data_IF_584377737365
#
_entry.id   IF_584377737365
#
_cell.length_a   1.000
_cell.length_b   1.000
_cell.length_c   1.000
_cell.angle_alpha   90.00
_cell.angle_beta   90.00
_cell.angle_gamma   90.00
#
_symmetry.space_group_name_H-M   'P 1'
#
loop_
_entity.id
_entity.type
_entity.pdbx_description
1 polymer ?
#
# COMPACT_ATOMS: atom_id res chain seq x y z
N UNK A 1 0.53 -1.07 24.18
CA UNK A 1 1.98 -1.84 23.58
C UNK A 1 1.42 -1.46 22.11
N UNK A 2 -0.46 -1.94 21.61
CA UNK A 2 -0.04 -1.97 20.16
C UNK A 2 0.07 -0.57 18.91
N UNK A 3 -0.13 0.61 20.07
CA UNK A 3 0.35 1.83 19.22
C UNK A 3 1.61 2.32 18.87
N UNK A 4 2.00 1.43 18.81
CA UNK A 4 3.47 0.97 18.54
C UNK A 4 3.37 0.66 16.93
N UNK A 5 2.63 -0.38 16.55
CA UNK A 5 2.57 -0.22 14.95
C UNK A 5 1.65 0.65 14.35
N UNK A 6 1.34 1.76 14.74
CA UNK A 6 0.83 2.77 13.88
C UNK A 6 2.11 3.71 12.92
N UNK A 7 3.05 3.51 13.93
CA UNK A 7 5.11 3.83 13.24
C UNK A 7 5.31 2.93 12.52
N UNK A 8 5.09 1.55 12.13
CA UNK A 8 5.86 1.10 11.39
C UNK A 8 5.89 0.89 9.62
N UNK A 9 4.74 1.73 9.17
CA UNK A 9 4.64 2.09 7.49
C UNK A 9 5.85 3.61 7.60
N UNK A 10 5.79 4.19 8.25
CA UNK A 10 6.53 5.40 8.47
C UNK A 10 7.96 4.96 9.02
N UNK A 11 8.19 4.21 9.65
CA UNK A 11 9.80 3.61 9.69
C UNK A 11 10.39 2.76 8.66
N UNK A 12 9.41 1.97 8.18
CA UNK A 12 10.02 1.05 6.92
C UNK A 12 9.85 1.94 5.79
N UNK A 13 9.48 3.20 5.45
CA UNK A 13 9.73 4.38 4.38
C UNK A 13 11.30 5.14 4.77
N UNK A 14 11.28 5.68 6.29
CA UNK A 14 12.29 6.06 6.59
C UNK A 14 13.66 4.69 6.61
N UNK A 15 13.36 4.15 6.84
CA UNK A 15 14.51 2.61 6.50
C UNK A 15 14.75 2.28 4.84
N UNK A 16 13.93 3.00 4.08
CA UNK A 16 14.11 2.74 2.58
C UNK A 16 14.74 3.76 2.27
N UNK A 17 14.37 5.08 2.62
CA UNK A 17 14.45 6.35 2.34
C UNK A 17 15.98 6.44 2.85
N UNK A 18 16.53 5.91 3.84
CA UNK A 18 18.48 6.27 4.36
C UNK A 18 18.92 5.12 3.41
N UNK A 19 18.48 4.25 2.80
CA UNK A 19 19.44 2.90 1.80
C UNK A 19 19.28 3.31 0.59
N UNK A 20 18.17 4.34 -0.06
CA UNK A 20 18.10 5.00 -1.41
C UNK A 20 18.81 6.21 -1.60
N UNK A 21 19.69 6.33 -2.83
CA UNK A 21 20.49 7.29 -2.86
C UNK A 21 19.66 8.78 -3.04
N UNK A 22 18.58 9.03 -3.74
CA UNK A 22 17.66 9.73 -3.91
C UNK A 22 16.94 10.37 -2.96
N UNK A 23 17.28 11.10 -2.43
CA UNK A 23 16.77 11.96 -1.34
C UNK A 23 15.81 13.24 -1.36
N UNK A 24 15.87 13.85 -2.86
CA UNK A 24 15.15 14.99 -3.26
C UNK A 24 13.87 14.63 -3.98
N UNK A 25 12.91 15.60 -2.74
CA UNK A 25 11.31 15.09 -2.86
C UNK A 25 10.69 13.70 -2.60
N UNK A 26 11.36 12.74 -1.88
CA UNK A 26 10.94 11.58 -1.58
C UNK A 26 10.06 11.77 0.02
N UNK A 27 11.11 12.25 0.92
CA UNK A 27 10.21 13.04 2.06
C UNK A 27 8.73 13.73 2.03
N UNK A 28 9.26 14.68 1.31
CA UNK A 28 7.62 15.78 0.73
C UNK A 28 6.84 15.19 0.33
N UNK A 29 6.57 13.86 -0.59
CA UNK A 29 6.09 13.39 -1.31
C UNK A 29 5.39 12.19 -0.45
N UNK A 30 6.30 11.71 0.68
CA UNK A 30 5.45 11.05 2.13
C UNK A 30 4.79 11.82 2.71
N UNK A 31 5.10 12.81 3.28
CA UNK A 31 4.45 13.69 3.52
C UNK A 31 2.72 14.28 2.74
N UNK A 32 2.56 14.83 1.82
CA UNK A 32 1.64 14.62 0.94
C UNK A 32 0.69 13.55 0.57
N UNK A 33 1.26 12.47 0.59
CA UNK A 33 1.03 11.05 0.66
C UNK A 33 -0.05 10.67 2.11
N UNK A 34 0.44 11.66 3.07
CA UNK A 34 -0.21 11.25 4.33
C UNK A 34 -1.61 11.85 4.13
N UNK A 35 -1.26 13.50 3.63
CA UNK A 35 -2.25 14.13 3.68
C UNK A 35 -3.47 13.59 2.44
N UNK A 36 -2.55 13.07 1.39
CA UNK A 36 -3.80 12.27 0.67
C UNK A 36 -4.62 11.67 0.93
N UNK A 37 -3.67 10.36 1.63
CA UNK A 37 -4.74 9.37 2.37
C UNK A 37 -5.51 9.94 3.12
N UNK A 38 -5.43 10.95 4.27
CA UNK A 38 -6.55 11.16 4.98
C UNK A 38 -7.96 11.76 3.95
N UNK A 39 -7.32 12.29 2.96
CA UNK A 39 -8.77 12.61 1.92
C UNK A 39 -9.60 11.93 1.48
N UNK A 40 -8.15 10.55 1.06
CA UNK A 40 -9.03 9.54 0.20
C UNK A 40 -9.67 8.80 1.58
N UNK A 41 -9.58 8.69 2.53
CA UNK A 41 -10.14 7.91 3.51
C UNK A 41 -11.50 9.07 3.78
N UNK A 42 -11.58 10.15 3.92
CA UNK A 42 -12.87 10.82 4.13
C UNK A 42 -13.72 10.51 2.87
N UNK A 43 -13.04 10.24 1.44
CA UNK A 43 -13.78 10.57 0.55
C UNK A 43 -14.60 9.02 0.12
N UNK A 44 -14.14 8.14 0.78
CA UNK A 44 -14.22 6.33 0.58
C UNK A 44 -15.27 6.42 2.09
N UNK A 45 -15.60 7.57 2.83
CA UNK A 45 -16.48 6.96 3.70
C UNK A 45 -17.99 7.38 3.21
N UNK A 46 -18.02 8.62 2.48
CA UNK A 46 -19.10 8.30 1.42
C UNK A 46 -19.81 7.22 0.52
N UNK A 47 -18.70 6.81 0.23
CA UNK A 47 -19.59 5.00 -0.19
C UNK A 47 -19.89 4.44 0.92
N UNK A 48 -20.93 3.96 0.77
CA UNK A 48 -22.02 2.90 1.93
C UNK A 48 -21.44 1.26 1.54
N UNK A 49 -20.30 1.22 1.79
CA UNK A 49 -19.62 -0.41 1.95
C UNK A 49 -19.94 -1.04 2.97
N UNK A 50 -20.82 -0.94 3.72
CA UNK A 50 -21.89 -1.20 4.88
C UNK A 50 -22.24 -2.44 4.46
N UNK A 51 -22.78 -2.49 3.07
CA UNK A 51 -23.75 -3.65 2.30
C UNK A 51 -22.99 -5.04 2.25
N UNK A 52 -21.66 -4.40 2.14
CA UNK A 52 -20.55 -6.06 1.93
C UNK A 52 -19.82 -6.53 3.30
N UNK A 53 -20.65 -5.76 4.55
CA UNK A 53 -20.44 -6.53 6.03
C UNK A 53 -20.71 -7.83 6.17
N UNK A 54 -22.17 -8.16 5.53
CA UNK A 54 -23.15 -8.99 6.47
C UNK A 54 -23.03 -10.10 5.63
N UNK A 55 -21.98 -10.63 4.38
CA UNK A 55 -22.30 -11.46 3.25
C UNK A 55 -21.70 -12.82 4.16
N UNK A 56 -21.79 -14.01 4.32
CA UNK A 56 -21.24 -15.36 4.43
C UNK A 56 -20.41 -16.03 3.30
N UNK A 57 -20.32 -14.92 1.71
CA UNK A 57 -19.30 -15.40 1.02
C UNK A 57 -17.79 -14.98 0.91
N UNK A 58 -16.89 -15.94 1.10
CA UNK A 58 -15.89 -15.89 1.03
C UNK A 58 -15.31 -14.63 -0.40
N UNK A 59 -15.53 -14.86 -1.44
CA UNK A 59 -15.62 -14.00 -2.33
C UNK A 59 -15.74 -12.73 -2.65
N UNK A 60 -16.88 -12.21 -1.89
CA UNK A 60 -17.36 -10.50 -1.29
C UNK A 60 -16.94 -10.30 0.01
N UNK A 61 -15.67 -11.07 0.74
CA UNK A 61 -15.18 -10.65 1.77
C UNK A 61 -13.57 -10.08 1.29
N UNK A 62 -13.13 -10.72 0.04
CA UNK A 62 -11.85 -10.87 -0.81
C UNK A 62 -12.21 -9.62 -1.21
N UNK A 63 -13.43 -8.95 -1.87
CA UNK A 63 -13.64 -7.72 -2.59
C UNK A 63 -13.78 -6.56 -1.79
N UNK A 64 -14.31 -6.86 -0.85
CA UNK A 64 -14.43 -5.64 0.83
C UNK A 64 -13.29 -5.35 1.04
N UNK A 65 -12.15 -6.58 1.56
CA UNK A 65 -11.12 -5.84 1.63
C UNK A 65 -10.05 -5.27 0.78
N UNK A 66 -10.26 -5.70 -0.37
CA UNK A 66 -9.54 -4.80 -2.02
C UNK A 66 -10.15 -4.08 -2.14
N UNK A 67 -11.52 -3.29 -2.24
CA UNK A 67 -11.89 -1.98 -1.87
C UNK A 67 -11.63 -1.05 -0.82
N UNK A 68 -11.78 -1.73 0.24
CA UNK A 68 -12.07 -0.55 1.36
C UNK A 68 -10.42 -0.42 1.80
N UNK A 69 -9.19 -1.66 1.27
CA UNK A 69 -8.09 -1.38 1.83
C UNK A 69 -6.84 -0.71 1.74
N UNK A 70 -7.01 -1.38 -0.08
CA UNK A 70 -6.13 -1.17 -0.94
C UNK A 70 -6.85 -0.37 -2.24
N UNK A 71 -7.62 -0.89 -3.10
CA UNK A 71 -7.59 -0.30 -4.86
C UNK A 71 -8.38 1.49 -4.31
N UNK A 72 -9.59 1.44 -3.27
CA UNK A 72 -10.57 2.98 -2.87
C UNK A 72 -9.04 3.65 -3.04
N UNK A 73 -8.37 3.58 -1.59
CA UNK A 73 -7.21 4.10 -1.16
C UNK A 73 -6.21 4.61 -1.96
N UNK A 74 -5.81 3.20 -2.97
CA UNK A 74 -4.63 3.69 -3.77
C UNK A 74 -5.03 4.45 -5.08
N UNK A 75 -6.17 4.87 -5.21
CA UNK A 75 -6.78 5.38 -5.87
C UNK A 75 -6.98 6.71 -6.05
N UNK A 76 -8.26 6.55 -5.03
CA UNK A 76 -7.79 8.67 -4.48
C UNK A 76 -6.71 9.08 -4.12
N UNK A 77 -6.22 7.82 -3.07
CA UNK A 77 -4.60 8.67 -2.22
C UNK A 77 -3.51 9.45 -3.44
N UNK A 78 -3.39 8.48 -4.54
CA UNK A 78 -2.68 8.91 -5.86
C UNK A 78 -3.07 10.11 -6.23
N UNK A 79 -4.68 9.92 -6.57
CA UNK A 79 -5.27 10.96 -7.53
C UNK A 79 -5.04 12.27 -6.85
N UNK A 80 -5.14 12.63 -5.75
CA UNK A 80 -5.13 13.71 -4.89
C UNK A 80 -3.43 14.12 -4.75
N UNK A 81 -2.45 12.96 -4.30
CA UNK A 81 -1.32 13.26 -4.52
C UNK A 81 -0.92 13.67 -5.79
N UNK A 82 -1.33 13.10 -6.88
CA UNK A 82 -0.81 13.86 -8.22
C UNK A 82 -1.72 15.45 -8.51
N UNK A 83 -2.75 15.19 -8.25
CA UNK A 83 -3.52 16.89 -8.28
C UNK A 83 -2.30 17.64 -7.02
N UNK A 84 -2.24 17.81 -6.30
CA UNK A 84 -1.05 17.98 -5.49
C UNK A 84 0.32 18.59 -6.16
N UNK A 85 0.96 17.72 -6.37
CA UNK A 85 1.87 17.23 -6.74
C UNK A 85 2.19 18.33 -8.21
N UNK A 86 1.77 17.50 -8.83
CA UNK A 86 1.26 18.57 -10.07
C UNK A 86 1.56 20.23 -10.12
N UNK A 87 0.91 20.75 -9.19
CA UNK A 87 0.44 21.88 -8.98
C UNK A 87 1.68 22.55 -8.15
N UNK A 88 3.19 21.48 -7.47
CA UNK A 88 3.84 22.14 -6.62
C UNK A 88 5.41 21.86 -7.41
N UNK A 89 5.54 20.70 -8.39
CA UNK A 89 6.75 20.35 -8.83
C UNK A 89 6.51 19.13 -9.49
N UNK A 90 6.54 18.99 -11.29
CA UNK A 90 6.64 18.28 -11.67
C UNK A 90 6.96 16.63 -12.15
N UNK A 91 7.62 16.78 -10.79
CA UNK A 91 7.98 14.93 -10.62
C UNK A 91 7.13 14.47 -9.77
N UNK A 92 6.62 14.01 -9.97
CA UNK A 92 5.48 13.49 -9.36
C UNK A 92 5.53 11.63 -9.66
N UNK A 93 6.07 11.25 -10.91
CA UNK A 93 5.73 10.21 -11.12
C UNK A 93 6.99 9.13 -9.99
N UNK A 94 8.45 9.45 -9.88
CA UNK A 94 9.34 9.36 -9.27
C UNK A 94 9.04 8.61 -7.89
N UNK A 95 8.77 9.79 -7.71
CA UNK A 95 7.89 10.13 -5.72
C UNK A 95 6.70 9.53 -5.29
N UNK A 96 6.10 8.92 -6.21
CA UNK A 96 4.75 8.34 -5.91
C UNK A 96 4.92 7.12 -5.02
N UNK A 97 5.73 6.05 -5.24
CA UNK A 97 6.26 5.22 -4.01
C UNK A 97 6.23 5.29 -2.67
N UNK A 98 6.99 6.86 -2.57
CA UNK A 98 7.18 7.40 -1.38
C UNK A 98 5.71 8.04 -0.81
N UNK A 99 4.86 8.26 -1.74
CA UNK A 99 3.09 9.08 -1.68
C UNK A 99 2.46 7.75 -0.85
N UNK A 100 2.75 6.45 -1.77
CA UNK A 100 1.85 4.98 -1.39
C UNK A 100 2.31 4.77 0.45
N UNK A 101 3.66 4.83 0.50
CA UNK A 101 4.02 4.97 1.84
C UNK A 101 3.19 5.65 2.78
N UNK A 102 3.09 7.29 2.32
CA UNK A 102 2.36 8.15 3.30
C UNK A 102 1.15 7.91 3.45
N UNK A 103 0.12 7.53 2.16
CA UNK A 103 -1.19 7.16 1.65
C UNK A 103 -1.51 5.44 2.82
N UNK A 104 -0.50 4.49 2.64
CA UNK A 104 -1.00 3.76 3.37
C UNK A 104 -0.60 3.30 4.74
N UNK A 105 -0.11 4.90 5.30
CA UNK A 105 0.26 5.02 6.45
C UNK A 105 -0.26 5.35 7.60
N UNK A 106 -1.66 6.49 6.77
CA UNK A 106 -2.74 7.28 6.96
C UNK A 106 -4.06 5.88 7.02
N UNK A 107 -4.14 5.12 6.57
CA UNK A 107 -4.90 3.91 6.45
C UNK A 107 -4.79 3.15 7.55
N UNK A 108 -3.67 2.76 7.82
CA UNK A 108 -3.16 1.78 9.03
C UNK A 108 -3.28 2.46 9.90
N UNK A 109 -2.98 3.94 10.00
CA UNK A 109 -3.68 4.34 11.42
C UNK A 109 -4.88 4.01 12.18
N UNK A 110 -5.87 4.28 10.65
CA UNK A 110 -6.98 4.27 10.65
C UNK A 110 -8.05 3.12 11.07
N UNK A 111 -7.15 1.99 10.35
CA UNK A 111 -7.87 1.01 10.35
C UNK A 111 -7.34 0.48 12.36
N UNK A 112 -6.19 0.62 12.97
CA UNK A 112 -6.10 0.70 14.12
C UNK A 112 -7.22 1.19 14.88
N UNK A 113 -7.20 2.85 14.67
CA UNK A 113 -7.95 3.31 15.36
C UNK A 113 -9.59 2.39 15.73
N UNK A 114 -10.18 2.32 14.27
CA UNK A 114 -11.18 1.42 14.66
C UNK A 114 -11.33 -0.05 15.22
N UNK A 115 -9.75 -0.27 15.43
CA UNK A 115 -9.98 -1.56 15.96
C UNK A 115 -9.47 -1.89 17.11
N UNK A 116 -9.45 -0.86 17.80
CA UNK A 116 -8.33 -0.22 19.38
C UNK A 116 -9.08 -1.72 20.27
N UNK A 117 -9.89 -1.64 19.97
CA UNK A 117 -10.92 -2.03 21.45
C UNK A 117 -11.17 -3.70 21.10
N UNK A 118 -10.83 -4.18 19.71
CA UNK A 118 -10.71 -5.82 19.54
C UNK A 118 -8.86 -5.93 19.44
N UNK A 119 -8.98 -7.84 20.63
CA UNK A 119 -7.65 -7.56 21.16
C UNK A 119 -7.21 -8.63 20.30
N UNK A 120 -7.23 -8.20 18.82
CA UNK A 120 -6.62 -9.22 18.17
C UNK A 120 -6.16 -8.16 17.19
N UNK A 121 -4.81 -8.61 16.83
CA UNK A 121 -4.29 -7.14 16.18
C UNK A 121 -3.83 -7.78 14.76
N UNK A 122 -3.80 -9.46 14.34
CA UNK A 122 -3.77 -10.01 13.31
C UNK A 122 -3.84 -9.13 11.96
N UNK A 123 -5.06 -9.03 11.80
CA UNK A 123 -5.73 -8.02 10.59
C UNK A 123 -4.29 -6.93 10.52
N UNK A 124 -4.00 -5.91 11.47
CA UNK A 124 -3.01 -5.21 11.27
C UNK A 124 -1.79 -5.84 10.61
N UNK A 125 -1.38 -6.48 11.31
CA UNK A 125 -0.40 -7.19 10.83
C UNK A 125 -0.03 -8.01 9.54
N UNK A 126 -1.04 -8.05 9.26
CA UNK A 126 -1.22 -8.88 8.07
C UNK A 126 -1.04 -7.69 6.75
N UNK A 127 -2.24 -6.99 6.80
CA UNK A 127 -2.19 -5.64 6.73
C UNK A 127 -1.06 -4.61 6.20
N UNK A 128 -0.52 -4.30 6.99
CA UNK A 128 1.04 -4.13 7.19
C UNK A 128 2.19 -4.46 6.37
N UNK A 129 2.09 -6.29 6.77
CA UNK A 129 3.20 -6.63 6.00
C UNK A 129 2.60 -7.03 4.22
N UNK A 130 1.28 -7.07 3.95
CA UNK A 130 0.88 -7.14 2.67
C UNK A 130 1.49 -5.66 2.05
N UNK A 131 0.87 -4.22 2.32
CA UNK A 131 1.30 -3.20 2.48
C UNK A 131 2.98 -3.00 1.62
N UNK A 132 3.57 -3.23 2.98
CA UNK A 132 4.97 -3.34 2.62
C UNK A 132 5.49 -3.81 1.40
N UNK A 133 5.12 -4.98 1.23
CA UNK A 133 5.27 -5.91 0.22
C UNK A 133 5.04 -5.50 -0.83
N UNK A 134 4.19 -5.00 -1.10
CA UNK A 134 3.18 -4.71 -2.36
C UNK A 134 3.81 -2.95 -2.87
N UNK A 135 4.28 -2.84 -2.31
CA UNK A 135 5.04 -1.32 -2.50
C UNK A 135 6.23 -1.56 -2.52
N UNK A 136 6.95 -2.57 -2.10
CA UNK A 136 8.32 -2.23 -2.81
C UNK A 136 8.12 -3.15 -4.04
N UNK A 137 7.25 -4.36 -4.19
CA UNK A 137 7.44 -4.64 -5.40
C UNK A 137 6.56 -3.72 -6.53
N UNK A 138 6.14 -2.50 -6.23
CA UNK A 138 5.69 -1.76 -6.89
C UNK A 138 6.83 -0.85 -7.71
N UNK A 139 7.51 -0.36 -6.23
CA UNK A 139 9.00 0.39 -6.68
C UNK A 139 9.72 -0.70 -7.83
N UNK A 140 10.29 -2.12 -7.50
CA UNK A 140 10.96 -2.78 -8.30
C UNK A 140 10.20 -2.63 -10.00
N UNK A 141 9.26 -2.28 -10.15
CA UNK A 141 8.91 -3.00 -11.36
C UNK A 141 8.64 -1.73 -11.96
N UNK A 142 8.75 -0.69 -11.55
CA UNK A 142 8.85 0.91 -12.26
C UNK A 142 10.26 0.87 -12.24
N UNK A 143 11.22 0.92 -11.34
CA UNK A 143 12.70 1.24 -11.62
C UNK A 143 13.03 -0.14 -12.93
N UNK A 144 12.91 -0.67 -13.19
CA UNK A 144 13.28 -1.75 -13.87
C UNK A 144 12.49 -1.07 -15.68
N UNK A 145 11.06 -1.07 -15.47
CA UNK A 145 10.34 -0.58 -16.48
C UNK A 145 11.12 0.41 -16.95
N UNK A 146 11.45 1.51 -16.24
CA UNK A 146 11.74 2.96 -16.47
C UNK A 146 13.72 2.70 -17.37
N UNK A 147 14.27 1.87 -16.31
CA UNK A 147 15.63 1.92 -16.46
C UNK A 147 15.90 0.61 -18.44
N UNK A 148 14.60 0.04 -18.68
CA UNK A 148 15.05 -1.00 -19.68
C UNK A 148 13.81 -0.76 -20.98
N UNK A 149 12.65 0.14 -20.49
CA UNK A 149 12.04 0.07 -21.93
C UNK A 149 12.05 2.11 -22.26
N UNK A 150 12.60 1.92 -23.60
CA UNK A 150 12.66 3.09 -24.38
C UNK A 150 11.65 4.32 -24.19
N UNK A 151 10.52 3.55 -23.86
CA UNK A 151 9.01 4.23 -24.15
C UNK A 151 9.17 5.44 -23.48
N UNK A 152 8.77 6.70 -24.31
CA UNK A 152 8.97 8.17 -24.14
C UNK A 152 7.91 8.39 -23.03
N UNK A 153 7.11 7.47 -22.46
CA UNK A 153 6.38 7.70 -22.17
C UNK A 153 6.05 7.13 -20.21
N UNK A 154 6.92 7.47 -19.59
CA UNK A 154 6.75 7.24 -18.04
C UNK A 154 5.59 6.92 -17.51
N UNK A 155 4.51 8.11 -17.71
CA UNK A 155 2.91 7.42 -17.03
C UNK A 155 2.41 6.18 -17.36
N UNK A 156 2.95 5.57 -18.94
CA UNK A 156 2.08 4.25 -19.03
C UNK A 156 2.87 3.38 -18.30
N UNK A 157 4.40 3.36 -18.00
CA UNK A 157 5.12 2.27 -17.49
C UNK A 157 4.98 2.24 -15.80
N UNK A 158 4.00 3.57 -15.23
CA UNK A 158 3.81 4.04 -14.12
C UNK A 158 2.35 3.09 -14.05
N UNK A 159 1.49 3.36 -15.05
CA UNK A 159 0.13 2.43 -15.25
C UNK A 159 0.54 0.66 -14.89
N UNK A 160 1.76 0.21 -15.59
CA UNK A 160 1.70 -1.18 -15.57
C UNK A 160 2.11 -1.20 -14.17
N UNK A 161 3.52 -0.74 -13.45
CA UNK A 161 3.54 -0.95 -12.27
C UNK A 161 2.49 -0.89 -11.45
N UNK A 162 1.41 -0.04 -11.44
CA UNK A 162 0.24 0.08 -10.19
C UNK A 162 -0.44 -0.73 -11.05
N UNK A 163 -0.95 -1.49 -11.84
CA UNK A 163 -1.61 -2.98 -11.95
C UNK A 163 -0.98 -4.17 -11.21
N UNK A 164 0.41 -4.19 -11.72
CA UNK A 164 0.84 -4.94 -10.25
C UNK A 164 0.90 -4.66 -9.19
N UNK A 165 0.88 -3.43 -8.43
CA UNK A 165 0.72 -3.47 -7.26
C UNK A 165 -1.26 -3.74 -7.08
N UNK A 166 -2.17 -3.68 -7.85
CA UNK A 166 -2.49 -3.94 -7.71
C UNK A 166 -3.49 -5.14 -7.12
N UNK A 167 -2.84 -6.33 -8.68
CA UNK A 167 -2.68 -7.76 -8.44
C UNK A 167 -2.36 -8.02 -7.04
N UNK A 168 -1.27 -8.02 -6.56
CA UNK A 168 -0.47 -8.41 -5.21
C UNK A 168 -1.46 -7.84 -4.15
N UNK A 169 -2.00 -6.61 -4.32
CA UNK A 169 -3.03 -6.37 -3.06
C UNK A 169 -4.61 -6.95 -2.94
N UNK A 170 -4.40 -7.52 -4.30
CA UNK A 170 -6.20 -8.15 -4.42
C UNK A 170 -5.65 -9.77 -4.12
N UNK A 171 -4.11 -10.21 -4.29
CA UNK A 171 -3.54 -11.69 -3.46
C UNK A 171 -3.60 -11.10 -1.60
N UNK A 172 -3.11 -10.15 -1.39
CA UNK A 172 -3.02 -9.81 0.25
C UNK A 172 -4.29 -9.71 0.84
N UNK A 173 -5.81 -9.60 0.08
CA UNK A 173 -6.77 -9.30 0.07
C UNK A 173 -7.51 -11.07 0.48
N UNK A 174 -7.01 -11.81 -0.24
CA UNK A 174 -7.25 -13.31 0.13
C UNK A 174 -6.65 -13.70 1.78
N UNK A 175 -5.51 -13.46 1.42
CA UNK A 175 -5.06 -13.45 3.32
C UNK A 175 -5.77 -12.88 4.14
N UNK A 176 -6.65 -11.77 4.29
CA UNK A 176 -7.47 -10.80 5.16
C UNK A 176 -8.39 -11.75 4.98
N UNK A 177 -9.32 -11.99 3.83
CA UNK A 177 -10.12 -13.12 3.70
C UNK A 177 -10.20 -14.15 4.82
N UNK A 178 -8.99 -14.89 4.57
CA UNK A 178 -9.19 -16.21 5.27
C UNK A 178 -8.80 -16.26 6.88
N UNK A 179 -8.20 -14.80 7.00
CA UNK A 179 -7.82 -14.93 8.72
C UNK A 179 -10.03 -14.30 9.20
N UNK A 180 -10.18 -13.61 8.30
CA UNK A 180 -11.34 -13.62 8.71
C UNK A 180 -12.37 -14.74 9.22
N UNK A 181 -12.13 -15.65 8.07
CA UNK A 181 -12.74 -16.50 8.22
C UNK A 181 -12.35 -17.59 9.23
N UNK A 182 -11.21 -17.38 9.49
CA UNK A 182 -10.69 -18.39 10.87
C UNK A 182 -10.31 -19.65 9.72
N UNK A 183 -9.68 -19.62 8.66
CA UNK A 183 -8.96 -20.12 7.83
C UNK A 183 -7.80 -20.48 8.69
N UNK A 184 -6.82 -21.32 7.51
CA UNK A 184 -5.54 -22.03 8.59
C UNK A 184 -4.62 -21.25 8.57
N UNK A 185 -4.24 -20.56 10.22
CA UNK A 185 -2.80 -19.57 10.09
C UNK A 185 -1.74 -20.12 9.56
N UNK A 186 -1.17 -20.90 9.08
CA UNK A 186 -0.20 -20.82 8.17
C UNK A 186 -0.55 -20.66 6.81
N UNK A 187 -1.77 -20.62 6.32
CA UNK A 187 -2.19 -20.14 4.83
C UNK A 187 -2.33 -18.44 5.25
N UNK A 188 -2.31 -18.03 5.54
CA UNK A 188 -2.64 -16.38 5.82
C UNK A 188 -1.58 -15.57 6.20
N UNK A 189 -0.75 -16.60 6.62
CA UNK A 189 0.51 -15.96 7.24
C UNK A 189 1.45 -16.41 5.89
N UNK A 190 1.65 -17.58 5.36
CA UNK A 190 2.73 -17.50 4.07
C UNK A 190 2.08 -16.81 3.19
N UNK A 191 0.96 -16.03 2.76
CA UNK A 191 1.08 -15.32 1.38
C UNK A 191 1.00 -13.54 2.36
N UNK A 192 0.48 -13.47 3.60
CA UNK A 192 1.61 -11.91 3.82
C UNK A 192 2.78 -11.80 3.75
N UNK A 193 3.51 -13.25 4.39
CA UNK A 193 4.84 -13.05 4.80
C UNK A 193 5.71 -12.98 3.29
N UNK A 194 4.98 -13.88 2.40
CA UNK A 194 5.55 -14.24 1.03
C UNK A 194 5.34 -12.97 0.45
N UNK A 195 4.65 -12.07 0.21
CA UNK A 195 4.62 -11.02 -0.69
C UNK A 195 5.23 -9.86 0.37
N UNK A 196 5.22 -10.10 1.75
CA UNK A 196 6.45 -8.81 2.03
C UNK A 196 7.97 -9.16 1.86
N UNK A 197 8.70 -10.61 1.93
CA UNK A 197 9.66 -11.32 1.65
C UNK A 197 10.17 -11.12 0.24
N UNK A 198 9.19 -11.35 -0.92
CA UNK A 198 9.68 -10.98 -1.99
C UNK A 198 9.79 -9.27 -2.38
N UNK A 199 9.19 -8.62 -2.02
CA UNK A 199 9.12 -7.25 -2.01
C UNK A 199 10.69 -6.56 -1.20
N UNK A 200 10.38 -7.40 -0.39
CA UNK A 200 12.33 -6.99 0.90
C UNK A 200 12.90 -7.27 -0.61
N UNK A 201 13.26 -8.90 -1.00
CA UNK A 201 14.30 -9.31 -1.64
C UNK A 201 14.60 -8.53 -2.92
N UNK A 202 12.92 -8.24 -3.86
CA UNK A 202 13.16 -7.21 -4.89
C UNK A 202 13.76 -5.83 -4.76
N UNK A 203 13.56 -5.46 -3.38
CA UNK A 203 14.48 -4.67 -3.55
C UNK A 203 15.92 -4.28 -3.30
N UNK A 204 16.17 -5.33 -2.36
CA UNK A 204 17.85 -5.64 -1.90
C UNK A 204 18.42 -6.20 -3.67
N UNK A 205 17.46 -6.62 -4.57
CA UNK A 205 18.02 -6.54 -5.46
C UNK A 205 18.93 -5.43 -6.75
N UNK A 206 17.24 -4.48 -6.51
CA UNK A 206 17.84 -3.19 -7.33
C UNK A 206 17.77 -2.48 -6.30
N UNK A 207 18.00 -2.13 -5.44
CA UNK A 207 19.62 -1.30 -4.74
C UNK A 207 21.15 -1.68 -4.92
N UNK A 208 20.98 -2.52 -5.74
CA UNK A 208 22.51 -3.29 -6.11
C UNK A 208 22.41 -3.05 -7.78
N UNK A 209 21.80 -2.94 -8.34
CA UNK A 209 22.31 -2.53 -10.09
C UNK A 209 21.94 -1.14 -10.35
#
# INVERSE_FOLDING_TARGET
MNFLLIFILPLAFLLYSVFSKDTSGTFSAFIIGLCSGLVSLLIISFFGISGLSVSSSFTVHIFRFFLQYFLLNGIFGLAVFFLISFSISGEALDTSFSALFGIFSSVAGYAFYKNINIPNISELLLFISIVIGAILIFDFVFNILIANLTISFDFLIYLIAFAVFLIVSFLGSCALALWYFSGSAAVYLSISIGIFLTGAILHVVSSRL
#
